data_IF_755816972636
#
_entry.id   IF_755816972636
#
_cell.length_a   1.000
_cell.length_b   1.000
_cell.length_c   1.000
_cell.angle_alpha   90.00
_cell.angle_beta   90.00
_cell.angle_gamma   90.00
#
_symmetry.space_group_name_H-M   'P 1'
#
loop_
_entity.id
_entity.type
_entity.pdbx_description
1 polymer ?
#
# COMPACT_ATOMS: atom_id res chain seq x y z
N UNK A 1 -28.21 20.77 -9.53
CA UNK A 1 -27.09 20.78 -9.36
C UNK A 1 -26.22 20.38 -8.36
N UNK A 2 -26.93 21.18 -7.39
CA UNK A 2 -26.21 20.98 -5.77
C UNK A 2 -25.92 19.92 -5.11
N UNK A 3 -27.08 19.02 -5.41
CA UNK A 3 -27.37 17.31 -5.02
C UNK A 3 -26.29 16.43 -5.41
N UNK A 4 -25.51 16.84 -6.54
CA UNK A 4 -24.27 16.08 -7.04
C UNK A 4 -22.99 16.21 -6.46
N UNK A 5 -23.05 17.20 -5.57
CA UNK A 5 -22.07 17.77 -4.80
C UNK A 5 -21.55 16.84 -3.64
N UNK A 6 -22.92 16.67 -2.71
CA UNK A 6 -23.04 16.28 -1.64
C UNK A 6 -22.85 14.79 -1.83
N UNK A 7 -23.31 14.27 -2.74
CA UNK A 7 -23.12 12.61 -2.99
C UNK A 7 -21.97 12.72 -2.75
N UNK A 8 -20.50 13.20 -3.90
CA UNK A 8 -19.13 13.23 -3.93
C UNK A 8 -17.90 13.05 -2.82
N UNK A 9 -19.24 13.94 -1.44
CA UNK A 9 -18.77 13.93 -0.32
C UNK A 9 -18.73 12.75 0.17
N UNK A 10 -19.38 12.19 -0.08
CA UNK A 10 -19.76 10.19 1.10
C UNK A 10 -19.31 9.58 0.56
N UNK A 11 -18.43 9.49 -0.19
CA UNK A 11 -17.07 8.22 0.15
C UNK A 11 -17.12 7.37 1.46
N UNK A 12 -17.71 6.40 1.53
CA UNK A 12 -17.71 5.63 2.58
C UNK A 12 -16.19 5.46 3.36
N UNK A 13 -14.92 5.30 2.40
CA UNK A 13 -13.87 5.84 2.73
C UNK A 13 -13.27 6.60 3.79
N UNK A 14 -13.79 8.35 2.91
CA UNK A 14 -13.41 9.09 3.81
C UNK A 14 -14.10 9.39 4.90
N UNK A 15 -15.38 8.84 4.72
CA UNK A 15 -15.88 9.26 6.66
C UNK A 15 -15.30 8.10 7.77
N UNK A 16 -14.99 7.16 6.98
CA UNK A 16 -14.13 6.02 7.77
C UNK A 16 -12.96 6.58 8.31
N UNK A 17 -12.32 7.78 7.35
CA UNK A 17 -11.05 7.97 7.69
C UNK A 17 -11.31 9.23 8.95
N UNK A 18 -12.13 9.55 8.80
CA UNK A 18 -12.44 11.00 9.61
C UNK A 18 -13.28 10.49 10.79
N UNK A 19 -14.06 9.33 10.67
CA UNK A 19 -14.04 8.69 12.09
C UNK A 19 -13.39 8.08 13.18
N UNK A 20 -11.83 7.09 12.16
CA UNK A 20 -10.98 7.08 13.26
C UNK A 20 -10.09 8.22 13.44
N UNK A 21 -10.04 9.05 12.98
CA UNK A 21 -9.12 10.39 13.38
C UNK A 21 -10.12 11.14 14.79
N UNK A 22 -11.59 11.17 14.14
CA UNK A 22 -12.54 11.67 15.65
C UNK A 22 -12.06 10.72 16.63
N UNK A 23 -12.23 9.53 16.60
CA UNK A 23 -12.05 8.39 18.17
C UNK A 23 -10.59 9.02 18.46
N UNK A 24 -10.01 8.85 17.86
CA UNK A 24 -8.22 9.26 17.82
C UNK A 24 -8.43 10.69 18.80
N UNK A 25 -9.07 11.61 18.26
CA UNK A 25 -8.76 13.02 18.99
C UNK A 25 -10.12 13.00 20.34
N UNK A 26 -10.92 12.27 20.34
CA UNK A 26 -11.95 12.23 21.57
C UNK A 26 -11.15 11.26 22.59
N UNK A 27 -10.74 10.50 22.26
CA UNK A 27 -9.70 9.68 23.17
C UNK A 27 -8.51 10.12 23.62
N UNK A 28 -7.57 11.02 22.92
CA UNK A 28 -6.25 11.72 22.67
C UNK A 28 -6.65 13.36 22.65
N UNK A 29 -6.85 13.62 23.54
CA UNK A 29 -6.98 14.89 23.58
C UNK A 29 -5.85 16.21 22.65
N UNK A 30 -4.26 15.55 22.78
CA UNK A 30 -3.36 16.01 22.29
C UNK A 30 -2.95 15.29 21.15
N UNK A 31 -3.42 14.79 20.33
CA UNK A 31 -3.44 13.99 18.99
C UNK A 31 -3.04 14.87 18.09
N UNK A 32 -3.98 16.06 17.95
CA UNK A 32 -3.94 17.09 16.65
C UNK A 32 -3.39 18.04 17.25
N UNK A 33 -2.56 17.99 18.33
CA UNK A 33 -1.23 19.03 18.95
C UNK A 33 -0.04 19.31 17.95
N UNK A 34 -0.24 19.67 16.81
CA UNK A 34 1.16 20.23 15.97
C UNK A 34 1.92 21.32 16.41
N UNK A 35 3.48 20.88 16.48
CA UNK A 35 4.36 21.61 16.78
C UNK A 35 5.46 21.84 15.47
N UNK A 36 5.80 23.09 15.83
CA UNK A 36 6.75 23.39 14.41
C UNK A 36 7.98 23.25 14.89
N UNK A 37 9.01 22.44 14.75
CA UNK A 37 10.60 22.24 15.68
C UNK A 37 11.18 22.17 14.34
N UNK A 38 12.32 22.47 13.50
CA UNK A 38 13.87 22.17 13.02
C UNK A 38 13.42 22.36 11.64
N UNK A 39 12.43 23.31 10.87
CA UNK A 39 12.30 23.51 10.27
C UNK A 39 11.06 22.36 9.60
N UNK A 40 10.06 21.67 10.38
CA UNK A 40 9.36 20.37 10.23
C UNK A 40 7.98 20.45 10.94
N UNK A 41 7.00 20.20 10.79
CA UNK A 41 5.80 19.73 11.21
C UNK A 41 6.16 18.33 12.36
N UNK A 42 5.88 18.37 13.77
CA UNK A 42 6.06 17.33 14.61
C UNK A 42 4.71 16.97 14.98
N UNK A 43 3.84 15.70 15.72
CA UNK A 43 2.57 15.62 16.08
C UNK A 43 2.05 14.42 15.23
N UNK A 44 1.21 13.78 16.83
CA UNK A 44 0.49 12.22 15.71
C UNK A 44 -0.15 12.20 14.74
N UNK A 45 -0.64 13.14 14.25
CA UNK A 45 -1.37 13.87 13.17
C UNK A 45 -0.18 13.43 11.70
N UNK A 46 1.05 14.00 12.04
CA UNK A 46 2.42 13.70 11.06
C UNK A 46 2.58 12.89 10.73
N UNK A 47 2.85 12.06 12.35
CA UNK A 47 3.22 11.02 12.23
C UNK A 47 2.49 9.44 11.60
N UNK A 48 0.77 9.52 11.50
CA UNK A 48 -0.19 9.11 10.88
C UNK A 48 0.53 9.38 9.15
N UNK A 49 0.79 10.74 9.02
CA UNK A 49 0.95 10.66 7.56
C UNK A 49 2.50 9.99 7.04
N UNK A 50 3.66 10.30 8.18
CA UNK A 50 5.06 9.95 7.77
C UNK A 50 5.00 8.46 8.24
N UNK A 51 4.52 7.58 9.06
CA UNK A 51 4.35 6.29 9.13
C UNK A 51 4.07 5.38 8.49
N UNK A 52 2.88 6.10 7.49
CA UNK A 52 1.63 5.58 6.81
C UNK A 52 2.15 5.76 5.55
N UNK A 53 3.24 6.58 5.10
CA UNK A 53 3.63 6.37 3.61
C UNK A 53 4.07 5.53 2.91
N UNK A 54 4.85 4.33 4.10
CA UNK A 54 5.51 3.06 2.90
C UNK A 54 4.67 2.36 2.57
N UNK A 55 3.44 2.07 3.31
CA UNK A 55 2.11 1.25 3.08
C UNK A 55 1.41 2.00 2.23
N UNK A 56 1.32 3.22 1.47
CA UNK A 56 0.75 3.97 1.08
C UNK A 56 1.11 3.52 -0.52
N UNK A 57 2.55 3.76 -0.34
CA UNK A 57 3.14 3.23 -1.38
C UNK A 57 3.13 1.84 -2.01
N UNK A 58 2.88 1.27 -1.07
CA UNK A 58 2.49 -0.06 -1.33
C UNK A 58 1.43 -0.58 -1.85
N UNK A 59 0.35 -0.13 -1.38
CA UNK A 59 -0.99 0.17 -1.79
C UNK A 59 -1.27 0.77 -3.33
N UNK A 60 -0.43 1.99 -3.40
CA UNK A 60 -0.07 2.59 -4.89
C UNK A 60 0.08 1.20 -6.12
N UNK A 61 1.31 0.42 -5.69
CA UNK A 61 1.66 -0.63 -6.83
C UNK A 61 0.35 -1.58 -6.86
N UNK A 62 0.24 -2.03 -5.47
CA UNK A 62 -0.99 -3.28 -4.92
C UNK A 62 -2.12 -3.45 -5.64
N UNK A 63 -3.16 -1.94 -6.14
CA UNK A 63 -3.88 -1.69 -6.25
C UNK A 63 -4.23 -1.88 -7.84
N UNK A 64 -3.28 -1.98 -8.88
CA UNK A 64 -3.06 -2.35 -9.91
C UNK A 64 -2.86 -3.97 -9.68
N UNK A 65 -2.51 -4.56 -9.17
CA UNK A 65 -2.62 -6.23 -9.28
C UNK A 65 -3.54 -6.47 -8.22
N UNK A 66 -4.54 -6.52 -7.54
CA UNK A 66 -5.37 -6.63 -7.25
C UNK A 66 -6.72 -6.17 -8.04
N UNK A 67 -6.79 -5.10 -8.76
CA UNK A 67 -7.45 -4.67 -9.86
C UNK A 67 -7.50 -5.64 -11.22
N UNK A 68 -6.62 -6.50 -11.27
CA UNK A 68 -6.30 -7.97 -12.10
C UNK A 68 -6.63 -8.89 -11.50
N UNK A 69 -7.21 -9.39 -10.44
CA UNK A 69 -7.52 -10.45 -9.84
C UNK A 69 -5.98 -11.23 -9.48
N UNK A 70 -4.68 -10.22 -8.94
CA UNK A 70 -3.89 -10.72 -8.59
C UNK A 70 -3.83 -10.13 -6.90
N UNK A 71 -3.00 -10.96 -6.71
CA UNK A 71 -2.47 -10.38 -4.83
C UNK A 71 -0.68 -10.38 -5.55
N UNK A 72 0.02 -9.71 -4.77
CA UNK A 72 2.05 -9.72 -4.68
C UNK A 72 2.04 -9.91 -2.98
N UNK A 73 2.56 -10.89 -3.07
CA UNK A 73 2.62 -11.42 -1.03
C UNK A 73 4.18 -10.96 -0.99
N UNK A 74 4.97 -10.68 -2.11
CA UNK A 74 6.39 -10.48 -2.48
C UNK A 74 6.84 -9.30 -1.93
N UNK A 75 5.92 -7.69 -2.04
CA UNK A 75 6.47 -6.38 -1.80
C UNK A 75 7.30 -6.52 -0.58
N UNK A 76 6.57 -6.98 0.82
CA UNK A 76 7.45 -6.99 1.61
C UNK A 76 9.12 -7.31 1.65
N UNK A 77 8.71 -8.77 1.02
CA UNK A 77 10.40 -9.06 1.01
C UNK A 77 11.37 -7.99 -0.43
N UNK A 78 10.75 -7.56 -1.34
CA UNK A 78 11.23 -6.59 -2.25
C UNK A 78 11.51 -5.37 -1.48
N UNK A 79 10.66 -5.19 -0.16
CA UNK A 79 11.07 -4.00 0.00
C UNK A 79 12.19 -4.50 1.01
N UNK A 80 12.59 -5.34 1.49
CA UNK A 80 13.72 -5.87 2.47
C UNK A 80 15.14 -6.08 1.97
N UNK A 81 15.24 -6.47 0.20
CA UNK A 81 15.67 -6.58 -0.78
C UNK A 81 16.21 -5.32 -0.90
N UNK A 82 15.74 -4.33 -1.87
CA UNK A 82 15.69 -2.94 -2.09
C UNK A 82 16.76 -2.11 -1.15
N UNK A 83 15.75 -1.98 0.17
CA UNK A 83 16.95 -1.38 1.67
C UNK A 83 17.50 -1.86 1.58
N UNK A 84 17.85 -3.82 1.76
CA UNK A 84 19.44 -4.28 2.11
C UNK A 84 20.39 -3.48 0.76
N UNK A 85 20.60 -3.44 -0.48
CA UNK A 85 20.81 -2.74 -1.53
C UNK A 85 21.62 -1.89 -1.31
N UNK A 86 20.45 -0.71 -1.14
CA UNK A 86 20.88 0.98 -0.98
C UNK A 86 21.85 0.81 0.27
N UNK A 87 21.71 0.21 1.40
CA UNK A 87 21.80 0.59 2.60
C UNK A 87 24.34 -0.16 2.48
N UNK A 88 23.68 -1.33 1.95
CA UNK A 88 24.95 -2.07 1.32
C UNK A 88 26.16 -1.06 0.68
N UNK A 89 25.35 -0.74 -0.70
CA UNK A 89 25.88 0.00 -1.79
C UNK A 89 26.48 0.97 -1.31
N UNK A 90 26.15 1.66 -0.11
CA UNK A 90 26.40 3.36 -0.31
C UNK A 90 27.22 2.84 1.39
N UNK A 91 27.36 1.82 2.58
CA UNK A 91 28.06 1.63 3.25
C UNK A 91 29.44 1.20 2.66
N UNK A 92 29.40 0.40 1.03
CA UNK A 92 30.64 0.32 0.24
C UNK A 92 31.01 1.34 -0.51
N UNK A 93 30.89 2.66 -0.50
CA UNK A 93 31.45 4.07 -0.73
C UNK A 93 30.63 4.38 -2.04
N UNK A 94 29.41 3.88 -2.54
CA UNK A 94 29.12 3.97 -3.91
C UNK A 94 27.95 5.50 -3.29
N UNK A 95 28.10 6.51 -4.08
CA UNK A 95 27.13 7.31 -4.09
C UNK A 95 25.68 7.20 -4.05
N UNK A 96 25.09 8.04 -2.83
CA UNK A 96 23.32 7.68 -2.91
C UNK A 96 22.53 7.31 -4.60
N UNK A 97 23.15 8.40 -4.94
CA UNK A 97 21.84 8.14 -5.94
C UNK A 97 22.36 6.94 -6.92
N UNK A 98 22.90 7.05 -7.22
CA UNK A 98 23.55 4.90 -7.62
C UNK A 98 23.56 3.88 -7.13
N UNK A 99 22.80 3.92 -5.37
CA UNK A 99 22.45 3.08 -4.58
C UNK A 99 21.16 3.05 -4.94
N UNK A 100 20.32 4.35 -5.09
CA UNK A 100 19.36 4.32 -5.07
C UNK A 100 18.58 3.49 -6.54
N UNK A 101 19.23 4.06 -7.59
CA UNK A 101 18.47 3.44 -8.90
C UNK A 101 18.88 1.83 -9.09
N UNK A 102 20.67 1.47 -7.84
CA UNK A 102 20.64 -0.47 -8.11
C UNK A 102 19.44 -0.47 -7.34
N UNK A 103 18.84 0.08 -6.01
CA UNK A 103 17.82 -0.70 -5.71
C UNK A 103 16.01 -0.48 -6.43
N UNK A 104 15.90 0.31 -6.97
CA UNK A 104 15.24 0.42 -7.72
C UNK A 104 15.03 -0.42 -9.04
N UNK A 105 16.12 -0.48 -9.56
CA UNK A 105 16.45 -2.08 -10.52
C UNK A 105 16.01 -2.58 -10.51
N UNK A 106 16.49 -3.54 -8.86
CA UNK A 106 16.19 -4.65 -8.31
C UNK A 106 14.61 -4.85 -8.20
N UNK A 107 14.05 -3.81 -7.75
CA UNK A 107 12.90 -3.48 -7.45
C UNK A 107 11.98 -4.15 -9.24
N UNK A 108 12.29 -3.43 -9.85
CA UNK A 108 11.68 -3.52 -10.83
C UNK A 108 11.82 -4.62 -11.59
N UNK A 109 13.55 -5.12 -11.69
CA UNK A 109 13.40 -6.77 -12.39
C UNK A 109 12.38 -8.01 -11.14
N UNK A 110 12.57 -7.61 -9.96
CA UNK A 110 11.85 -8.76 -9.24
C UNK A 110 9.87 -8.64 -9.72
N UNK A 111 9.90 -7.55 -9.86
CA UNK A 111 8.48 -7.33 -10.26
C UNK A 111 7.97 -7.71 -11.86
N UNK A 112 9.25 -8.02 -12.40
CA UNK A 112 9.31 -8.25 -14.14
C UNK A 112 8.89 -9.49 -13.97
N UNK A 113 9.61 -10.16 -12.82
CA UNK A 113 9.90 -12.08 -12.21
C UNK A 113 8.62 -12.05 -12.19
N UNK A 114 7.84 -11.34 -11.17
CA UNK A 114 6.45 -11.91 -10.94
C UNK A 114 5.29 -11.66 -12.00
N UNK A 115 5.92 -10.67 -12.82
CA UNK A 115 4.25 -10.57 -13.66
C UNK A 115 4.89 -11.38 -15.25
N UNK A 116 6.48 -12.06 -15.15
CA UNK A 116 6.59 -13.05 -15.83
C UNK A 116 5.86 -14.20 -15.82
N UNK A 117 6.10 -14.86 -14.26
CA UNK A 117 5.67 -16.10 -13.69
C UNK A 117 3.97 -15.60 -14.36
N UNK A 118 3.05 -15.06 -13.66
CA UNK A 118 1.87 -15.19 -13.29
C UNK A 118 1.07 -14.50 -15.26
N UNK A 119 1.62 -13.84 -15.85
CA UNK A 119 1.54 -13.28 -17.33
C UNK A 119 1.66 -14.50 -18.39
N UNK A 120 3.05 -14.77 -18.37
CA UNK A 120 3.79 -15.37 -19.87
C UNK A 120 2.93 -17.18 -19.00
N UNK A 121 3.82 -17.63 -18.21
CA UNK A 121 3.72 -19.13 -17.90
C UNK A 121 2.49 -19.06 -16.78
N UNK A 122 2.17 -18.38 -16.64
CA UNK A 122 0.17 -18.58 -16.32
C UNK A 122 0.11 -18.92 -14.71
N UNK A 123 0.94 -19.10 -13.79
CA UNK A 123 1.18 -19.07 -12.42
C UNK A 123 0.02 -19.18 -11.85
N UNK A 124 -0.30 -19.46 -10.82
CA UNK A 124 -1.26 -18.42 -9.66
C UNK A 124 -0.64 -17.44 -9.29
N UNK A 125 -1.66 -16.46 -9.73
CA UNK A 125 -0.68 -15.12 -8.32
C UNK A 125 0.12 -14.76 -6.85
N UNK A 126 -0.80 -15.69 -6.21
CA UNK A 126 -0.65 -16.25 -4.87
C UNK A 126 0.40 -17.02 -4.66
N UNK A 127 1.08 -18.46 -5.48
CA UNK A 127 1.93 -19.45 -5.48
C UNK A 127 3.25 -18.29 -6.19
N UNK A 128 3.36 -17.94 -7.26
CA UNK A 128 4.05 -17.15 -7.91
C UNK A 128 4.66 -16.12 -6.89
N UNK A 129 3.92 -15.04 -6.60
CA UNK A 129 4.62 -14.43 -5.23
C UNK A 129 5.20 -14.82 -3.78
N UNK A 130 4.48 -15.83 -3.48
CA UNK A 130 4.99 -16.47 -1.91
C UNK A 130 6.30 -16.94 -2.62
N UNK A 131 6.57 -17.56 -3.81
CA UNK A 131 7.87 -18.11 -4.02
C UNK A 131 8.76 -16.79 -3.60
N UNK A 132 8.40 -15.75 -4.32
CA UNK A 132 9.56 -14.34 -4.01
C UNK A 132 9.63 -14.01 -2.72
N UNK A 133 8.56 -13.88 -2.07
CA UNK A 133 8.33 -13.97 -0.81
C UNK A 133 9.56 -14.50 0.37
N UNK A 134 9.69 -15.75 -0.31
CA UNK A 134 10.13 -16.10 0.68
C UNK A 134 11.74 -16.52 0.25
N UNK A 135 11.86 -16.63 -1.19
CA UNK A 135 13.43 -16.28 -1.49
C UNK A 135 13.92 -15.09 -1.64
N UNK A 136 13.04 -14.04 -1.23
CA UNK A 136 13.54 -12.51 -1.36
C UNK A 136 13.80 -12.41 0.12
N UNK A 137 13.12 -12.64 1.11
CA UNK A 137 13.52 -12.65 2.58
C UNK A 137 15.14 -13.36 2.68
N UNK A 138 15.14 -14.44 1.94
CA UNK A 138 16.18 -15.18 2.22
C UNK A 138 17.56 -14.08 1.28
N UNK A 139 17.19 -13.93 0.24
CA UNK A 139 18.32 -12.75 -0.84
C UNK A 139 18.89 -11.69 0.02
N UNK A 140 17.80 -11.13 0.77
CA UNK A 140 17.81 -9.71 1.64
C UNK A 140 18.96 -10.04 3.10
N UNK A 141 18.73 -11.52 3.82
CA UNK A 141 19.54 -11.76 4.47
C UNK A 141 21.02 -12.10 4.23
N UNK A 142 21.23 -13.12 2.97
CA UNK A 142 22.26 -12.93 2.13
C UNK A 142 23.18 -11.64 2.33
N UNK A 143 22.41 -10.93 1.39
CA UNK A 143 23.46 -9.37 1.52
C UNK A 143 23.58 -8.53 2.52
N UNK A 144 22.85 -8.69 3.33
CA UNK A 144 23.29 -8.02 5.08
C UNK A 144 24.22 -8.94 5.46
N UNK A 145 24.24 -10.21 5.45
CA UNK A 145 25.22 -11.09 6.07
C UNK A 145 23.93 -11.50 7.17
N UNK A 146 23.01 -11.06 7.93
CA UNK A 146 21.94 -11.33 8.39
C UNK A 146 22.02 -10.43 9.96
N UNK A 147 22.55 -9.66 9.68
CA UNK A 147 22.76 -8.40 10.82
C UNK A 147 22.28 -7.06 10.28
N UNK A 148 21.81 -5.83 11.18
CA UNK A 148 21.38 -4.97 10.57
C UNK A 148 22.60 -4.14 10.19
N UNK A 149 22.33 -3.73 8.80
CA UNK A 149 23.58 -2.85 8.35
C UNK A 149 23.28 -1.50 7.87
N UNK A 150 23.98 -0.52 9.09
CA UNK A 150 23.78 0.99 9.57
C UNK A 150 24.45 1.93 8.51
N UNK A 151 23.86 3.17 8.08
CA UNK A 151 24.56 3.57 7.32
C UNK A 151 24.62 5.28 7.90
N UNK A 152 25.34 6.25 7.46
CA UNK A 152 24.93 7.49 7.91
C UNK A 152 25.76 8.78 6.28
N UNK A 153 25.19 7.95 5.26
CA UNK A 153 25.07 8.71 4.10
C UNK A 153 23.84 9.85 4.01
N UNK A 154 24.11 11.58 4.25
CA UNK A 154 23.28 12.41 4.32
C UNK A 154 22.01 12.56 3.12
N UNK A 155 22.65 11.66 2.02
CA UNK A 155 21.49 11.93 0.92
C UNK A 155 20.62 11.42 0.91
N UNK A 156 20.83 9.94 1.43
CA UNK A 156 20.14 8.70 1.38
C UNK A 156 18.84 8.42 3.16
N UNK A 157 19.64 9.52 4.05
CA UNK A 157 19.09 9.33 5.35
C UNK A 157 17.94 10.50 4.79
N UNK A 158 18.44 11.84 3.81
CA UNK A 158 16.80 12.86 3.63
C UNK A 158 15.67 12.00 2.91
N UNK A 159 15.99 10.95 2.44
CA UNK A 159 14.54 10.28 2.01
C UNK A 159 13.64 9.61 2.92
N UNK A 160 14.44 9.34 3.93
CA UNK A 160 13.37 8.90 5.42
C UNK A 160 13.07 9.65 6.17
N UNK A 161 13.99 10.50 6.54
CA UNK A 161 14.05 11.34 7.62
C UNK A 161 14.00 13.24 7.51
N UNK A 162 13.93 13.25 6.54
CA UNK A 162 13.87 14.76 5.75
C UNK A 162 12.76 15.15 5.54
N UNK A 163 12.63 16.58 4.94
CA UNK A 163 11.25 17.42 5.15
C UNK A 163 11.34 18.38 4.09
N UNK A 164 10.28 18.45 3.48
CA UNK A 164 9.86 19.33 2.50
C UNK A 164 9.07 20.28 2.30
N UNK A 165 9.46 21.51 2.67
CA UNK A 165 7.85 22.47 2.95
C UNK A 165 7.11 21.95 4.70
N UNK A 166 7.95 21.40 5.41
CA UNK A 166 7.66 21.46 6.41
C UNK A 166 6.85 20.03 6.68
N UNK A 167 6.69 19.69 6.18
CA UNK A 167 5.90 17.70 5.42
C UNK A 167 7.11 16.65 5.53
N UNK A 168 6.95 15.53 6.09
CA UNK A 168 7.91 14.32 5.98
C UNK A 168 8.01 14.03 4.58
N UNK A 169 9.58 13.95 4.08
CA UNK A 169 9.54 13.63 2.92
C UNK A 169 9.11 12.10 2.26
N UNK A 170 9.22 11.28 3.20
CA UNK A 170 8.35 9.78 3.03
C UNK A 170 6.13 9.86 2.70
N UNK A 171 6.09 11.17 3.04
CA UNK A 171 4.19 11.53 2.38
C UNK A 171 4.66 11.78 1.24
N UNK A 172 5.74 13.19 1.20
CA UNK A 172 5.87 14.20 -0.16
C UNK A 172 6.23 13.09 -1.31
N UNK A 173 7.05 11.80 -1.32
CA UNK A 173 7.44 10.61 -2.15
C UNK A 173 5.84 10.17 -2.48
N UNK A 174 5.07 9.55 -1.30
CA UNK A 174 4.23 8.75 -1.62
C UNK A 174 2.85 10.02 -2.43
N UNK A 175 2.89 11.10 -2.30
CA UNK A 175 1.61 11.80 -2.80
C UNK A 175 1.99 12.01 -4.24
N UNK A 176 3.58 12.55 -4.30
CA UNK A 176 4.07 12.61 -5.82
C UNK A 176 3.87 11.01 -6.50
N UNK A 177 3.89 9.86 -5.67
CA UNK A 177 3.82 8.90 -6.82
C UNK A 177 2.07 8.67 -6.64
N UNK A 178 1.47 8.86 -5.51
CA UNK A 178 -0.05 8.31 -5.82
C UNK A 178 -0.80 9.66 -7.42
N UNK A 179 -0.46 10.78 -7.22
CA UNK A 179 -0.37 11.54 -8.65
C UNK A 179 -0.23 11.24 -9.52
N UNK A 180 1.34 10.63 -9.77
CA UNK A 180 1.58 10.41 -11.01
C UNK A 180 1.00 8.91 -11.53
N UNK A 181 0.48 8.08 -10.64
CA UNK A 181 0.44 6.46 -10.96
C UNK A 181 -1.21 7.01 -11.11
N UNK A 182 -2.29 8.14 -10.70
CA UNK A 182 -3.15 8.55 -11.00
C UNK A 182 -3.30 9.07 -12.31
N UNK A 183 -2.76 9.69 -12.72
CA UNK A 183 -2.69 10.68 -13.85
C UNK A 183 -2.25 10.06 -15.17
N UNK A 184 -1.23 8.69 -14.65
CA UNK A 184 -0.91 7.90 -15.95
C UNK A 184 -2.22 6.76 -16.16
N UNK A 185 -3.13 6.16 -15.07
CA UNK A 185 -4.14 5.66 -15.11
C UNK A 185 -5.38 6.24 -15.39
N UNK A 186 -5.82 7.61 -15.29
CA UNK A 186 -6.56 8.45 -15.46
C UNK A 186 -6.60 8.84 -16.92
N UNK A 187 -5.76 8.95 -17.67
CA UNK A 187 -4.98 10.20 -18.55
C UNK A 187 -4.82 9.08 -19.88
N UNK A 188 -4.63 7.75 -19.49
CA UNK A 188 -4.04 6.86 -20.41
C UNK A 188 -5.12 5.57 -20.63
N UNK A 189 -5.13 4.74 -21.40
CA UNK A 189 -5.89 3.92 -21.60
C UNK A 189 -5.80 2.32 -20.80
N UNK A 190 -4.48 2.33 -19.73
CA UNK A 190 -4.17 1.78 -19.16
C UNK A 190 -5.29 1.05 -18.07
N UNK A 191 -5.72 2.39 -17.12
CA UNK A 191 -6.35 2.07 -16.35
C UNK A 191 -8.00 1.63 -16.80
N UNK A 192 -8.58 1.55 -18.30
CA UNK A 192 -9.67 0.62 -18.73
C UNK A 192 -9.10 -0.45 -19.25
N UNK A 193 -8.05 -0.85 -19.55
CA UNK A 193 -7.51 -1.94 -20.06
C UNK A 193 -6.96 -2.48 -18.25
N UNK A 194 -6.71 -2.32 -17.49
CA UNK A 194 -6.93 -3.09 -16.36
C UNK A 194 -8.11 -3.27 -15.70
N UNK A 195 -8.96 -2.46 -15.97
CA UNK A 195 -10.25 -2.96 -15.41
C UNK A 195 -10.81 -3.94 -16.21
N UNK A 196 -10.78 -3.84 -17.77
CA UNK A 196 -11.40 -5.09 -18.12
C UNK A 196 -10.94 -6.61 -18.08
N UNK A 197 -9.15 -6.77 -17.85
CA UNK A 197 -8.61 -7.80 -17.68
C UNK A 197 -9.20 -8.32 -16.26
N UNK A 198 -9.42 -7.17 -15.36
CA UNK A 198 -9.95 -7.50 -14.08
C UNK A 198 -11.15 -8.39 -13.89
N UNK A 199 -12.14 -7.83 -15.06
CA UNK A 199 -13.48 -8.28 -15.35
C UNK A 199 -13.01 -9.65 -15.94
N UNK A 200 -12.85 -10.17 -16.90
CA UNK A 200 -12.82 -11.04 -17.85
C UNK A 200 -11.37 -11.12 -19.22
N UNK A 201 -10.01 -11.91 -18.51
CA UNK A 201 -8.68 -11.60 -18.72
C UNK A 201 -9.00 -12.28 -20.57
N UNK A 202 -9.87 -13.47 -20.48
CA UNK A 202 -9.92 -14.03 -21.62
C UNK A 202 -11.04 -13.01 -22.82
N UNK A 203 -11.87 -12.44 -22.38
CA UNK A 203 -12.98 -11.66 -23.29
C UNK A 203 -11.70 -10.34 -23.52
N UNK A 204 -10.79 -10.07 -22.98
CA UNK A 204 -10.33 -8.75 -23.09
C UNK A 204 -9.09 -9.21 -23.80
N UNK A 205 -8.74 -9.87 -24.02
CA UNK A 205 -7.66 -10.38 -24.88
C UNK A 205 -8.28 -11.10 -26.24
N UNK A 206 -9.55 -11.26 -26.36
CA UNK A 206 -10.30 -11.56 -27.49
C UNK A 206 -10.78 -9.99 -28.18
N UNK A 207 -10.84 -9.21 -27.10
CA UNK A 207 -11.19 -7.56 -27.88
C UNK A 207 -9.63 -7.04 -28.27
N UNK A 208 -8.31 -7.64 -28.26
CA UNK A 208 -6.97 -7.42 -28.65
C UNK A 208 -6.32 -6.71 -27.71
N UNK A 209 -6.95 -6.45 -26.17
CA UNK A 209 -5.97 -5.81 -25.34
C UNK A 209 -4.67 -7.23 -24.97
N UNK A 210 -3.95 -6.76 -25.05
CA UNK A 210 -1.89 -7.18 -25.33
C UNK A 210 -2.26 -7.61 -23.52
N UNK A 211 -3.30 -8.63 -23.08
CA UNK A 211 -3.14 -8.97 -21.29
C UNK A 211 -2.09 -9.41 -20.84
N UNK A 212 -1.11 -10.15 -21.84
CA UNK A 212 0.06 -10.52 -21.04
C UNK A 212 1.33 -9.57 -20.63
N UNK A 213 1.33 -8.56 -21.54
CA UNK A 213 2.18 -7.33 -21.30
C UNK A 213 1.94 -6.26 -19.98
N UNK A 214 0.18 -5.97 -20.19
CA UNK A 214 0.33 -5.39 -19.34
C UNK A 214 0.04 -5.85 -17.47
N UNK A 215 -0.40 -6.65 -17.57
CA UNK A 215 -0.04 -7.85 -16.37
C UNK A 215 1.70 -8.08 -16.04
N UNK A 216 2.31 -7.61 -16.82
CA UNK A 216 3.87 -7.76 -16.62
C UNK A 216 4.14 -5.95 -16.01
N UNK A 217 3.36 -5.24 -16.67
CA UNK A 217 3.81 -4.43 -15.98
C UNK A 217 3.07 -3.63 -15.22
N UNK A 218 1.99 -4.14 -14.59
CA UNK A 218 1.15 -3.69 -13.60
C UNK A 218 1.97 -4.50 -12.21
N UNK A 219 2.77 -5.56 -11.85
CA UNK A 219 3.69 -5.95 -11.00
C UNK A 219 5.06 -5.52 -11.69
N UNK A 220 5.52 -5.14 -12.47
CA UNK A 220 6.59 -4.02 -12.41
C UNK A 220 6.69 -3.22 -11.95
N UNK A 221 4.93 -2.16 -11.54
CA UNK A 221 4.77 -1.30 -11.08
C UNK A 221 4.99 -1.59 -9.84
N UNK A 222 4.02 -2.57 -9.12
CA UNK A 222 4.29 -3.51 -7.51
C UNK A 222 5.86 -3.14 -7.29
N UNK A 223 6.38 -3.82 -7.80
CA UNK A 223 7.99 -3.79 -7.47
C UNK A 223 8.64 -2.78 -7.49
N UNK A 224 8.82 -1.49 -8.03
CA UNK A 224 9.14 -0.43 -7.95
C UNK A 224 8.62 0.57 -6.74
N UNK A 225 7.33 0.26 -6.18
CA UNK A 225 6.49 0.91 -5.41
C UNK A 225 7.16 0.28 -4.34
N UNK A 226 7.27 -1.09 -4.16
CA UNK A 226 8.04 -1.93 -3.12
C UNK A 226 9.29 -1.58 -2.70
N UNK A 227 10.23 -1.25 -4.25
CA UNK A 227 11.45 -0.70 -3.82
C UNK A 227 11.48 0.66 -3.44
N UNK A 228 10.93 1.73 -4.02
CA UNK A 228 10.26 2.92 -3.13
C UNK A 228 10.42 3.02 -1.73
N UNK A 229 9.42 2.14 -1.31
CA UNK A 229 8.94 1.94 -0.16
C UNK A 229 10.31 0.90 0.71
N UNK A 230 11.03 0.58 0.23
CA UNK A 230 11.78 -0.32 1.02
C UNK A 230 13.15 0.63 1.57
N UNK A 231 13.12 1.61 0.03
CA UNK A 231 14.37 2.63 0.48
C UNK A 231 14.04 3.70 2.00
N UNK A 232 13.10 4.23 1.15
CA UNK A 232 12.27 4.87 2.33
C UNK A 232 12.44 4.64 3.99
N UNK A 233 12.08 3.18 3.88
CA UNK A 233 11.83 2.52 5.65
C UNK A 233 13.49 2.51 5.69
N UNK A 234 14.02 1.68 5.16
CA UNK A 234 15.71 2.18 5.30
C UNK A 234 16.56 3.25 5.68
N UNK A 235 16.38 4.22 5.35
CA UNK A 235 16.45 5.71 4.94
C UNK A 235 16.00 6.23 6.12
N UNK A 236 14.74 6.28 6.96
CA UNK A 236 14.13 6.07 8.37
C UNK A 236 14.93 5.65 9.13
N UNK A 237 15.23 4.24 9.30
CA UNK A 237 16.11 3.94 10.60
C UNK A 237 17.36 3.79 10.10
N UNK A 238 18.15 5.01 9.42
CA UNK A 238 19.31 4.36 8.99
C UNK A 238 19.76 2.91 9.03
N UNK A 239 19.43 2.31 8.15
CA UNK A 239 19.55 0.86 8.39
C UNK A 239 18.78 0.03 7.26
N UNK A 240 19.61 -1.43 7.22
CA UNK A 240 18.67 -2.25 6.58
C UNK A 240 18.76 -2.91 7.55
N UNK A 241 17.54 -3.56 7.97
CA UNK A 241 16.88 -4.88 8.25
C UNK A 241 16.65 -5.72 8.17
N UNK A 242 17.35 -6.36 7.23
CA UNK A 242 16.12 -8.10 6.37
C UNK A 242 15.59 -8.97 7.06
N UNK A 243 15.86 -8.78 8.76
CA UNK A 243 14.80 -9.29 9.07
C UNK A 243 13.11 -9.01 9.39
N UNK A 244 13.29 -7.86 9.35
CA UNK A 244 12.03 -7.16 10.27
C UNK A 244 11.58 -6.31 9.40
N UNK A 245 12.42 -5.54 8.32
CA UNK A 245 12.34 -4.37 7.31
C UNK A 245 10.62 -5.30 6.42
N UNK A 246 9.83 -4.65 6.40
CA UNK A 246 8.37 -5.10 5.08
C UNK A 246 7.57 -6.40 5.66
N UNK A 247 8.04 -6.64 6.84
CA UNK A 247 7.61 -7.93 7.39
C UNK A 247 5.96 -7.54 7.50
N UNK A 248 5.09 -8.12 7.32
CA UNK A 248 3.50 -7.90 7.59
C UNK A 248 3.26 -6.94 6.63
N UNK A 249 3.82 -5.83 5.28
CA UNK A 249 3.38 -4.79 5.10
C UNK A 249 2.68 -5.40 3.79
N UNK A 250 2.96 -6.67 3.27
CA UNK A 250 2.02 -7.05 2.53
C UNK A 250 0.45 -7.12 2.41
N UNK A 251 0.62 -7.70 3.72
CA UNK A 251 -1.34 -7.84 4.43
C UNK A 251 -1.88 -6.14 4.21
N UNK A 252 -0.99 -5.54 5.35
CA UNK A 252 -1.28 -4.05 5.66
C UNK A 252 -1.79 -3.22 4.09
N UNK A 253 -0.97 -3.68 2.88
CA UNK A 253 -1.03 -3.04 1.69
C UNK A 253 -2.30 -3.23 1.32
N UNK A 254 -2.40 -5.16 1.19
CA UNK A 254 -3.70 -5.51 0.74
C UNK A 254 -4.86 -5.03 1.44
N UNK A 255 -4.62 -4.66 2.80
CA UNK A 255 -6.11 -4.62 3.46
C UNK A 255 -6.28 -2.46 3.14
N UNK A 256 -5.05 -1.72 2.90
CA UNK A 256 -5.33 -0.69 2.57
C UNK A 256 -6.13 -0.70 1.13
N UNK A 257 -5.84 -1.50 0.06
CA UNK A 257 -6.51 -1.21 -0.92
C UNK A 257 -8.18 -2.11 -1.18
N UNK A 258 -8.39 -3.18 0.08
CA UNK A 258 -9.89 -3.14 -0.20
C UNK A 258 -10.56 -2.05 0.68
N UNK A 259 -9.60 -1.28 1.85
CA UNK A 259 -10.72 -0.39 2.48
C UNK A 259 -10.77 0.81 1.48
N UNK A 260 -9.52 0.61 0.43
CA UNK A 260 -9.87 1.64 -0.38
C UNK A 260 -11.21 1.27 -1.44
N UNK A 261 -11.41 0.49 -1.44
CA UNK A 261 -12.85 -0.08 -2.10
C UNK A 261 -12.34 -0.92 -3.37
N UNK A 262 -11.51 -1.08 -3.30
CA UNK A 262 -11.07 -2.02 -4.43
C UNK A 262 -11.50 -3.86 -3.93
N UNK A 263 -12.12 -4.11 -5.32
CA UNK A 263 -12.53 -5.78 -4.67
C UNK A 263 -11.42 -6.60 -4.87
N UNK A 264 -11.23 -7.50 -4.46
CA UNK A 264 -10.51 -8.98 -4.46
C UNK A 264 -10.89 -9.55 -5.76
N UNK A 265 -11.98 -9.61 -5.98
CA UNK A 265 -12.23 -10.34 -7.33
C UNK A 265 -12.02 -9.42 -8.80
N UNK A 266 -11.22 -8.05 -8.77
CA UNK A 266 -11.06 -7.90 -9.56
C UNK A 266 -11.59 -6.59 -9.85
N UNK A 267 -11.22 -5.58 -11.39
CA UNK A 267 -12.44 -4.69 -12.12
C UNK A 267 -12.05 -3.26 -11.81
N UNK A 268 -12.78 -2.71 -11.30
CA UNK A 268 -13.01 -1.64 -10.78
C UNK A 268 -11.87 -1.26 -9.31
N UNK A 269 -11.17 0.16 -9.43
CA UNK A 269 -9.88 0.41 -8.41
C UNK A 269 -9.77 1.90 -8.43
N UNK A 270 -9.20 2.51 -7.22
CA UNK A 270 -9.39 4.01 -6.78
C UNK A 270 -7.82 3.87 -6.20
N UNK A 271 -6.84 4.73 -6.82
CA UNK A 271 -5.31 4.57 -6.17
C UNK A 271 -5.48 5.50 -5.04
N UNK A 272 -6.18 6.61 -5.34
CA UNK A 272 -6.11 7.73 -4.57
C UNK A 272 -7.18 7.12 -2.67
N UNK A 273 -8.00 6.45 -3.11
CA UNK A 273 -8.61 5.66 -2.42
C UNK A 273 -8.21 4.37 -1.33
N UNK A 274 -7.05 3.61 -1.98
CA UNK A 274 -6.19 2.72 -1.21
C UNK A 274 -5.34 3.67 -0.64
N UNK A 275 -4.99 5.20 -0.72
CA UNK A 275 -4.28 5.34 -0.25
C UNK A 275 -4.44 6.26 1.35
N UNK A 276 -5.83 6.40 1.36
CA UNK A 276 -6.72 6.63 2.16
C UNK A 276 -7.01 5.52 2.94
N UNK A 277 -7.41 4.35 2.59
CA UNK A 277 -7.26 3.08 2.86
C UNK A 277 -6.08 2.96 4.01
N UNK A 278 -4.37 3.02 3.75
CA UNK A 278 -3.35 3.39 4.31
C UNK A 278 -3.39 4.28 5.55
N UNK A 279 -3.73 5.68 5.24
CA UNK A 279 -4.03 6.64 6.44
C UNK A 279 -4.83 6.02 7.65
N UNK A 280 -6.14 5.45 6.68
CA UNK A 280 -7.20 4.25 7.77
C UNK A 280 -6.59 3.41 9.06
N UNK A 281 -5.88 3.07 8.27
CA UNK A 281 -4.80 2.07 8.53
C UNK A 281 -3.41 2.14 9.94
N UNK A 282 -3.05 3.38 9.59
CA UNK A 282 -2.14 4.15 10.47
C UNK A 282 -2.52 4.56 11.60
N UNK A 283 -3.94 5.59 11.44
CA UNK A 283 -4.22 6.30 12.22
C UNK A 283 -4.91 5.12 13.51
N UNK A 284 -5.42 4.03 13.02
CA UNK A 284 -5.59 3.14 13.76
C UNK A 284 -4.04 2.59 14.86
N UNK A 285 -3.06 2.43 14.03
CA UNK A 285 -2.05 1.93 14.38
C UNK A 285 -1.36 3.09 15.59
N UNK A 286 -1.65 4.57 15.06
CA UNK A 286 -1.14 5.54 16.12
C UNK A 286 -1.78 5.27 17.18
N UNK A 287 -3.20 5.00 17.26
CA UNK A 287 -4.22 5.40 17.90
C UNK A 287 -3.76 4.29 19.25
N UNK A 288 -3.89 3.28 18.64
CA UNK A 288 -3.01 2.10 19.83
C UNK A 288 -1.90 2.42 20.44
N UNK A 289 -0.67 2.56 19.73
CA UNK A 289 0.57 3.05 20.36
C UNK A 289 0.15 4.17 21.13
N UNK A 290 -0.19 5.66 20.81
CA UNK A 290 -0.76 6.35 21.83
C UNK A 290 -1.43 6.01 23.28
N UNK A 291 -2.33 5.29 23.13
CA UNK A 291 -3.10 4.33 23.66
C UNK A 291 -2.43 3.82 24.77
N UNK A 292 -1.00 3.22 24.65
CA UNK A 292 -0.41 2.69 25.74
C UNK A 292 -0.58 1.18 26.08
N UNK A 293 -1.40 0.93 24.85
CA UNK A 293 -1.68 -0.85 24.82
C UNK A 293 -0.28 -1.33 23.70
N UNK A 294 0.24 -2.77 24.51
CA UNK A 294 1.06 -3.84 23.85
C UNK A 294 1.08 -3.57 22.14
N UNK A 295 1.78 -3.56 21.60
CA UNK A 295 1.90 -3.67 19.96
C UNK A 295 1.34 -4.51 19.37
N UNK A 296 1.41 -5.79 20.00
CA UNK A 296 0.62 -7.00 19.71
C UNK A 296 -0.70 -6.99 19.43
N UNK A 297 -1.60 -5.75 20.21
CA UNK A 297 -2.98 -5.34 20.15
C UNK A 297 -3.20 -5.64 18.55
N UNK A 298 -2.25 -4.84 17.78
CA UNK A 298 -2.55 -4.51 16.48
C UNK A 298 -2.85 -5.67 15.33
N UNK A 299 -1.93 -6.72 15.50
CA UNK A 299 -2.20 -8.14 14.98
C UNK A 299 -3.95 -8.12 15.14
N UNK A 300 -4.35 -8.22 16.21
CA UNK A 300 -5.26 -8.48 16.43
C UNK A 300 -6.88 -7.37 15.96
N UNK A 301 -6.63 -6.48 16.11
CA UNK A 301 -7.00 -5.51 15.24
C UNK A 301 -7.50 -5.47 14.09
N UNK A 302 -6.20 -5.51 13.32
CA UNK A 302 -6.35 -6.12 12.01
C UNK A 302 -6.90 -7.32 11.62
N UNK A 303 -6.70 -7.97 12.26
CA UNK A 303 -7.56 -9.07 11.96
C UNK A 303 -8.90 -8.96 11.94
N UNK A 304 -9.36 -8.73 12.97
CA UNK A 304 -11.13 -8.15 13.14
C UNK A 304 -11.16 -7.41 11.70
N UNK A 305 -10.67 -6.19 11.82
CA UNK A 305 -10.74 -5.44 10.51
C UNK A 305 -11.08 -6.40 9.24
N UNK A 306 -10.18 -7.09 8.79
CA UNK A 306 -9.82 -7.95 7.97
C UNK A 306 -11.27 -8.95 7.43
N UNK A 307 -11.42 -9.60 9.17
CA UNK A 307 -12.48 -10.38 8.71
C UNK A 307 -14.18 -9.37 8.60
N UNK A 308 -14.04 -8.36 8.62
CA UNK A 308 -15.59 -7.08 9.01
C UNK A 308 -15.43 -6.64 7.71
N UNK A 309 -14.35 -6.26 6.53
CA UNK A 309 -14.31 -6.10 5.60
C UNK A 309 -14.83 -7.24 4.64
N UNK A 310 -14.38 -8.35 4.57
CA UNK A 310 -14.98 -9.98 4.18
C UNK A 310 -16.05 -9.85 4.16
N UNK A 311 -16.83 -9.94 5.20
CA UNK A 311 -18.50 -10.28 5.89
C UNK A 311 -19.14 -9.02 5.35
N UNK A 312 -18.62 -7.55 5.02
CA UNK A 312 -19.36 -6.59 4.34
C UNK A 312 -19.24 -6.70 2.72
N UNK A 313 -18.15 -7.42 2.25
CA UNK A 313 -17.87 -7.80 0.93
C UNK A 313 -18.75 -9.10 0.48
N UNK A 314 -19.41 -10.11 1.56
CA UNK A 314 -20.19 -10.98 1.44
C UNK A 314 -21.24 -10.62 0.61
N UNK A 315 -21.31 -11.25 -0.48
CA UNK A 315 -22.83 -11.33 -1.02
C UNK A 315 -24.46 -11.92 -0.29
N UNK A 316 -24.05 -12.27 0.41
CA UNK A 316 -24.91 -12.92 1.35
C UNK A 316 -25.63 -12.26 2.21
N UNK A 317 -24.64 -10.93 2.44
CA UNK A 317 -24.96 -9.76 3.43
C UNK A 317 -26.00 -9.23 2.19
N UNK A 318 -25.90 -9.00 0.78
CA UNK A 318 -26.75 -8.48 -0.02
C UNK A 318 -28.11 -8.58 -0.45
N UNK A 319 -27.63 -10.51 0.16
CA UNK A 319 -29.13 -11.40 0.15
C UNK A 319 -29.89 -10.88 1.78
N UNK A 320 -29.59 -10.98 2.91
CA UNK A 320 -29.61 -10.52 4.57
C UNK A 320 -30.71 -9.66 4.32
N UNK A 321 -30.19 -8.13 3.66
CA UNK A 321 -30.40 -6.80 3.81
C UNK A 321 -31.69 -6.78 2.92
N UNK A 322 -32.11 -7.60 1.59
CA UNK A 322 -33.02 -7.89 0.91
C UNK A 322 -33.58 -8.56 1.51
N UNK A 323 -33.82 -9.47 2.42
CA UNK A 323 -35.03 -10.39 3.30
C UNK A 323 -35.61 -9.48 4.04
N UNK A 324 -34.81 -8.31 4.57
CA UNK A 324 -35.57 -7.44 5.64
C UNK A 324 -35.99 -6.15 5.11
N UNK A 325 -35.44 -5.80 4.09
CA UNK A 325 -36.31 -4.88 3.12
C UNK A 325 -37.68 -5.16 2.38
N UNK A 326 -38.02 -6.42 2.28
CA UNK A 326 -38.82 -6.79 1.59
C UNK A 326 -39.94 -7.66 2.82
N UNK A 327 -39.48 -8.03 4.04
CA UNK A 327 -40.39 -7.93 5.34
C UNK A 327 -40.82 -6.39 5.17
N UNK A 328 -40.56 -5.60 5.49
CA UNK A 328 -40.45 -3.98 5.86
C UNK A 328 -41.56 -3.58 4.99
N UNK A 329 -41.50 -3.80 3.40
CA UNK A 329 -42.49 -3.22 2.78
C UNK A 329 -43.93 -4.43 2.78
N UNK A 330 -43.88 -5.35 3.08
CA UNK A 330 -44.96 -5.88 3.57
C UNK A 330 -45.87 -5.61 4.71
N UNK A 331 -45.12 -5.18 5.54
CA UNK A 331 -45.76 -5.47 7.11
C UNK A 331 -46.00 -3.31 7.37
N UNK A 332 -46.06 -2.92 5.49
CA UNK A 332 -46.23 -1.20 5.46
C UNK A 332 -47.58 -1.49 4.43
N UNK A 333 -47.51 -2.40 4.12
CA UNK A 333 -48.66 -2.54 3.02
C UNK A 333 -50.29 -3.17 4.03
N UNK A 334 -50.16 -3.55 5.10
CA UNK A 334 -51.35 -4.01 6.28
C UNK A 334 -51.46 -3.03 6.99
#
# INVERSE_FOLDING_TARGET
MKRLHLERLANPQLLALVAVLLINWLLFPNFFRISWRDGRLFGSAIDVINRGAPVAILAIGMTGVIATKGVDLSVGAIMAVCGAVAATMVVAGYPAPVAVIAALAVGLACGLWNGFLVAVLDIQPIVATLVLMVAGRGIAQLITKGSIVTFNDPALIFIGTGSFLGLPMAAVIALVLMILVTLLVRRTAIGLFIQAIGVNRSAASLAGIRSRMLLMLVYALSGLCAAIAGIVVAADIRGADANNSGLWLELDAILAVVIGGTSLLGGKFSIPMAVVGALIIQAMNTGILVSGFRPEFNLIVKAGMIILILMLQSPLIGTLTGFFKRDSKQAASK
#
